data_IF_258968272968
#
_entry.id   IF_258968272968
#
_cell.length_a   1.000
_cell.length_b   1.000
_cell.length_c   1.000
_cell.angle_alpha   90.00
_cell.angle_beta   90.00
_cell.angle_gamma   90.00
#
_symmetry.space_group_name_H-M   'P 1'
#
loop_
_entity.id
_entity.type
_entity.pdbx_description
1 polymer ?
#
# COMPACT_ATOMS: atom_id res chain seq x y z
N UNK A 1 0.41 -3.53 17.87
CA UNK A 1 0.53 -4.89 17.56
C UNK A 1 -0.27 -5.99 18.53
N UNK A 2 -0.14 -5.75 19.33
CA UNK A 2 -0.95 -7.02 20.32
C UNK A 2 -2.60 -7.12 20.16
N UNK A 3 -3.11 -5.85 19.94
CA UNK A 3 -4.51 -5.92 19.44
C UNK A 3 -4.98 -6.41 18.19
N UNK A 4 -4.03 -6.49 17.09
CA UNK A 4 -4.35 -6.71 15.80
C UNK A 4 -3.52 -8.40 15.79
N UNK A 5 -2.73 -9.01 17.11
CA UNK A 5 -2.35 -10.28 17.03
C UNK A 5 -4.02 -10.70 18.06
N UNK A 6 -4.52 -10.45 18.69
CA UNK A 6 -5.93 -10.75 19.27
C UNK A 6 -6.87 -10.74 18.01
N UNK A 7 -6.88 -10.31 17.54
CA UNK A 7 -7.72 -10.47 16.07
C UNK A 7 -7.54 -11.29 15.06
N UNK A 8 -6.49 -11.73 15.28
CA UNK A 8 -5.77 -13.18 14.73
C UNK A 8 -5.48 -12.43 12.94
N UNK A 9 -4.67 -11.45 12.71
CA UNK A 9 -4.08 -10.47 11.85
C UNK A 9 -2.84 -10.90 11.45
N UNK A 10 -2.92 -11.15 10.16
CA UNK A 10 -1.53 -12.13 9.66
C UNK A 10 -0.33 -10.70 9.03
N UNK A 11 -1.23 -9.91 8.67
CA UNK A 11 -0.50 -8.62 7.63
C UNK A 11 -0.54 -7.40 8.91
N UNK A 12 -0.19 -6.69 9.59
CA UNK A 12 -0.14 -5.33 10.14
C UNK A 12 0.51 -3.95 9.69
N UNK A 13 0.00 -3.12 8.74
CA UNK A 13 0.25 -2.15 8.17
C UNK A 13 -0.36 -0.71 8.90
N UNK A 14 1.22 -0.18 9.17
CA UNK A 14 1.40 1.15 9.98
C UNK A 14 1.59 2.64 8.94
N UNK A 15 1.18 4.09 8.88
CA UNK A 15 1.19 4.44 8.49
C UNK A 15 2.40 4.90 8.11
N UNK A 16 3.12 5.73 6.93
CA UNK A 16 4.11 6.53 6.49
C UNK A 16 4.90 7.29 7.70
N UNK A 17 5.71 7.58 7.82
CA UNK A 17 6.65 8.14 8.71
C UNK A 17 6.27 7.93 10.33
N UNK A 18 5.49 7.07 10.44
CA UNK A 18 5.20 6.44 12.36
C UNK A 18 6.24 6.08 12.84
N UNK A 19 6.76 5.19 12.31
CA UNK A 19 7.67 4.53 13.01
C UNK A 19 9.11 4.38 12.36
N UNK A 20 10.24 5.35 13.28
CA UNK A 20 11.52 5.53 12.78
C UNK A 20 12.62 4.76 13.01
N UNK A 21 12.74 3.60 11.62
CA UNK A 21 14.05 2.83 12.20
C UNK A 21 15.26 2.88 11.62
N UNK A 22 15.50 3.88 11.83
CA UNK A 22 16.82 4.76 12.21
C UNK A 22 17.42 4.41 13.62
N UNK A 23 16.84 3.86 14.51
CA UNK A 23 16.65 3.64 15.75
C UNK A 23 16.92 2.29 15.81
N UNK A 24 17.74 1.91 16.27
CA UNK A 24 18.27 -0.01 16.08
C UNK A 24 17.11 -0.66 17.08
N UNK A 25 16.85 0.49 18.44
CA UNK A 25 16.15 -0.54 19.45
C UNK A 25 13.71 -0.57 18.66
N UNK A 26 13.79 0.15 17.69
CA UNK A 26 12.53 -0.03 17.32
C UNK A 26 12.71 -1.29 15.92
N UNK A 27 13.38 -0.66 15.53
CA UNK A 27 13.71 -2.47 14.44
C UNK A 27 13.84 -3.65 15.24
N UNK A 28 14.83 -4.36 16.40
CA UNK A 28 14.54 -5.14 17.07
C UNK A 28 13.40 -4.99 18.06
N UNK A 29 12.60 -4.21 18.49
CA UNK A 29 11.09 -4.61 18.91
C UNK A 29 10.17 -4.94 17.39
N UNK A 30 9.90 -4.26 16.64
CA UNK A 30 9.25 -4.49 15.60
C UNK A 30 9.46 -6.42 15.30
N UNK A 31 10.91 -6.98 14.91
CA UNK A 31 11.50 -7.96 14.62
C UNK A 31 11.20 -9.10 15.72
N UNK A 32 11.14 -8.45 16.56
CA UNK A 32 10.75 -9.39 18.12
C UNK A 32 9.13 -9.78 17.78
N UNK A 33 8.60 -8.45 17.98
CA UNK A 33 6.92 -8.76 18.00
C UNK A 33 6.49 -9.23 16.62
N UNK A 34 7.12 -9.64 15.56
CA UNK A 34 6.56 -10.25 14.44
C UNK A 34 6.86 -11.65 14.45
N UNK A 35 8.32 -11.88 15.06
CA UNK A 35 8.54 -13.42 15.23
C UNK A 35 7.34 -14.22 16.73
N UNK A 36 7.18 -13.21 17.48
CA UNK A 36 6.37 -13.55 19.02
C UNK A 36 5.04 -14.05 18.18
N UNK A 37 4.43 -13.00 17.19
CA UNK A 37 2.86 -13.41 17.04
C UNK A 37 2.77 -13.52 15.57
N UNK A 38 4.30 -14.62 14.77
CA UNK A 38 4.24 -14.93 13.74
C UNK A 38 3.15 -14.50 12.22
N UNK A 39 3.66 -13.15 12.51
CA UNK A 39 3.02 -11.79 11.38
C UNK A 39 4.08 -11.43 10.54
N UNK A 40 2.96 -10.88 9.49
CA UNK A 40 4.24 -9.48 8.90
C UNK A 40 4.04 -8.67 9.15
N UNK A 41 4.76 -7.47 9.54
CA UNK A 41 4.52 -6.00 10.00
C UNK A 41 5.23 -5.03 9.01
N UNK A 42 4.45 -4.27 8.45
CA UNK A 42 5.30 -3.01 8.01
C UNK A 42 5.00 -1.72 8.36
N UNK A 43 5.58 -1.54 8.87
CA UNK A 43 5.69 -0.14 10.09
C UNK A 43 5.75 1.34 9.49
N UNK A 44 4.95 1.00 8.17
CA UNK A 44 4.78 2.09 7.59
C UNK A 44 6.34 2.12 6.50
N UNK A 45 6.84 3.85 6.64
CA UNK A 45 8.07 4.14 6.04
C UNK A 45 8.65 5.21 6.87
N UNK A 46 10.20 5.48 6.45
CA UNK A 46 11.15 5.96 6.96
C UNK A 46 12.12 7.05 6.70
N UNK A 47 12.30 8.20 6.82
CA UNK A 47 13.62 8.63 6.27
C UNK A 47 14.86 8.04 6.33
N UNK A 48 15.19 7.20 5.74
CA UNK A 48 16.91 6.40 6.22
C UNK A 48 17.95 7.60 5.88
N UNK A 49 18.95 8.22 6.96
CA UNK A 49 19.41 9.06 7.40
C UNK A 49 20.92 8.94 6.52
N UNK A 50 21.12 7.16 6.17
CA UNK A 50 22.50 7.28 5.28
C UNK A 50 22.34 7.04 3.33
N UNK A 51 21.38 6.86 3.08
CA UNK A 51 20.71 6.90 2.08
C UNK A 51 20.20 8.26 1.56
N UNK A 52 19.41 9.05 2.61
CA UNK A 52 18.40 9.81 2.21
C UNK A 52 17.17 9.72 1.39
N UNK A 53 17.20 8.14 1.75
CA UNK A 53 15.61 7.54 0.61
C UNK A 53 14.54 7.71 1.85
N UNK A 54 13.66 7.68 1.42
CA UNK A 54 12.17 7.00 1.96
C UNK A 54 11.72 5.50 2.00
N UNK A 55 12.19 4.90 3.27
CA UNK A 55 12.31 3.49 2.50
C UNK A 55 10.83 2.56 3.46
N UNK A 56 10.63 2.11 3.11
CA UNK A 56 9.48 0.76 3.60
C UNK A 56 9.82 -0.78 3.67
N UNK A 57 10.00 -1.19 4.72
CA UNK A 57 10.31 -2.26 4.75
C UNK A 57 9.38 -3.31 5.88
N UNK A 58 9.43 -4.54 5.35
CA UNK A 58 8.90 -5.47 5.52
C UNK A 58 9.41 -6.81 6.26
N UNK A 59 8.41 -6.72 7.73
CA UNK A 59 9.26 -7.24 8.72
C UNK A 59 8.53 -8.86 8.73
N UNK A 60 8.69 -9.89 9.02
CA UNK A 60 8.36 -11.33 9.04
C UNK A 60 8.92 -12.03 10.28
N UNK A 61 8.40 -13.00 10.34
CA UNK A 61 8.75 -14.10 11.92
C UNK A 61 10.73 -14.36 11.56
N UNK A 62 10.80 -14.28 10.31
CA UNK A 62 12.42 -14.41 10.18
C UNK A 62 13.10 -12.90 10.17
N UNK A 63 12.42 -12.33 10.47
CA UNK A 63 13.38 -10.93 10.09
C UNK A 63 13.27 -10.49 8.95
N UNK A 64 13.49 -9.11 8.30
CA UNK A 64 13.69 -8.20 7.15
C UNK A 64 13.38 -9.26 6.02
N UNK A 65 12.48 -9.37 5.32
CA UNK A 65 11.62 -10.01 4.13
C UNK A 65 11.65 -8.81 2.57
N UNK A 66 11.61 -8.00 2.76
CA UNK A 66 12.12 -6.64 1.24
C UNK A 66 11.80 -5.37 1.98
N UNK A 67 12.75 -4.57 0.83
CA UNK A 67 12.16 -3.21 1.11
C UNK A 67 11.77 -2.90 -0.03
N UNK A 68 11.04 -1.28 -0.03
CA UNK A 68 10.65 -0.30 -1.13
C UNK A 68 10.79 1.03 -1.00
N UNK A 69 11.71 1.31 -1.96
CA UNK A 69 12.30 2.75 -1.36
C UNK A 69 10.14 3.38 -2.35
N UNK A 70 10.72 4.77 -1.71
CA UNK A 70 9.90 5.66 -2.38
C UNK A 70 9.99 6.40 -3.70
N UNK A 71 9.08 6.66 -5.00
CA UNK A 71 9.59 6.70 -5.82
C UNK A 71 9.56 8.84 -5.94
N UNK A 72 8.63 8.73 -5.28
CA UNK A 72 8.06 10.40 -5.82
C UNK A 72 7.90 10.89 -4.27
N UNK A 73 9.02 12.36 -4.42
CA UNK A 73 8.82 12.93 -2.88
C UNK A 73 7.52 13.65 -2.59
N UNK A 74 6.96 13.74 -1.63
CA UNK A 74 5.65 14.37 -1.65
C UNK A 74 5.39 16.31 -1.57
N UNK A 75 4.98 16.92 -2.31
CA UNK A 75 4.52 17.99 -2.05
C UNK A 75 3.06 17.95 -1.19
N UNK A 76 3.07 18.72 0.15
CA UNK A 76 2.21 19.11 1.01
C UNK A 76 2.48 20.87 1.09
N UNK A 77 0.89 21.06 0.36
CA UNK A 77 0.52 22.46 0.83
C UNK A 77 -0.10 22.54 2.03
N UNK A 78 0.15 23.34 2.94
CA UNK A 78 -0.44 23.22 3.91
C UNK A 78 -0.13 24.84 4.64
N UNK A 79 -1.22 25.09 5.06
CA UNK A 79 -1.67 26.86 5.42
C UNK A 79 -0.93 27.80 4.29
N UNK A 80 -1.04 27.96 2.99
CA UNK A 80 -0.38 28.55 2.17
C UNK A 80 1.10 28.20 2.18
N UNK A 81 1.76 27.56 2.80
CA UNK A 81 3.00 27.24 2.85
C UNK A 81 3.43 25.78 1.40
N UNK A 82 3.95 25.81 1.13
CA UNK A 82 4.78 24.84 0.08
C UNK A 82 5.84 24.09 0.92
N UNK A 83 5.86 22.62 1.56
CA UNK A 83 6.46 22.35 2.14
C UNK A 83 6.84 20.34 0.68
N UNK A 84 8.27 20.56 0.50
CA UNK A 84 8.75 19.42 -0.56
C UNK A 84 9.29 18.54 0.55
N UNK A 85 9.25 16.88 0.31
CA UNK A 85 9.68 16.40 1.09
C UNK A 85 11.21 16.29 0.59
N UNK A 86 12.16 16.29 1.64
CA UNK A 86 13.74 16.32 1.12
C UNK A 86 14.60 14.74 1.03
N UNK A 87 13.78 14.28 0.35
CA UNK A 87 14.49 12.55 0.07
C UNK A 87 15.38 12.66 -1.17
N UNK A 88 16.14 12.09 -1.52
CA UNK A 88 16.64 11.16 -2.72
C UNK A 88 15.98 10.20 -3.27
N UNK A 89 15.79 10.67 -4.36
CA UNK A 89 15.12 9.31 -5.19
C UNK A 89 16.52 8.87 -5.91
N UNK A 90 16.09 7.34 -5.91
CA UNK A 90 17.52 6.45 -7.56
C UNK A 90 17.11 7.42 -8.40
N UNK A 91 18.63 6.95 -9.32
CA UNK A 91 18.65 6.97 -10.61
C UNK A 91 17.15 6.02 -11.34
N UNK A 92 16.97 6.71 -12.64
CA UNK A 92 15.50 6.12 -13.60
C UNK A 92 16.52 5.19 -13.79
N UNK A 93 15.58 3.88 -14.19
CA UNK A 93 14.66 3.54 -13.58
C UNK A 93 13.92 3.32 -12.09
N UNK A 94 13.09 3.83 -11.65
CA UNK A 94 12.62 3.46 -10.57
C UNK A 94 11.80 2.07 -10.16
N UNK A 95 12.46 0.92 -9.47
CA UNK A 95 11.73 -0.28 -9.26
C UNK A 95 11.04 -0.14 -8.27
N UNK A 96 9.29 -0.64 -8.61
CA UNK A 96 8.31 -0.77 -8.24
C UNK A 96 8.84 -2.62 -7.35
N UNK A 97 8.79 -3.39 -6.40
CA UNK A 97 8.66 -4.61 -5.81
C UNK A 97 7.68 -5.04 -5.57
N UNK A 98 7.63 -6.52 -6.35
CA UNK A 98 6.42 -7.61 -6.39
C UNK A 98 6.72 -8.64 -5.57
N UNK A 99 6.77 -8.71 -4.26
CA UNK A 99 6.99 -9.72 -3.91
C UNK A 99 5.99 -11.21 -3.65
N UNK A 100 6.53 -12.14 -3.55
CA UNK A 100 5.36 -13.68 -3.43
C UNK A 100 5.57 -14.25 -2.07
N UNK A 101 4.69 -13.60 -1.42
CA UNK A 101 4.21 -14.60 0.23
C UNK A 101 3.37 -15.79 -0.22
N UNK A 102 3.18 -15.98 1.29
CA UNK A 102 2.33 -17.29 2.00
C UNK A 102 0.55 -16.40 1.41
N UNK A 103 0.09 -14.86 1.55
CA UNK A 103 -0.38 -14.64 1.78
C UNK A 103 -0.71 -13.65 0.11
N UNK A 104 0.28 -14.02 -0.55
CA UNK A 104 -0.38 -13.32 -1.95
C UNK A 104 0.88 -12.63 -2.39
N UNK A 105 0.55 -12.23 -3.88
CA UNK A 105 1.68 -11.10 -4.33
C UNK A 105 1.78 -9.76 -3.67
N UNK A 106 2.15 -9.16 -3.04
CA UNK A 106 2.21 -7.97 -2.26
C UNK A 106 3.17 -6.80 -3.18
N UNK A 107 2.27 -5.32 -3.47
CA UNK A 107 3.43 -4.56 -3.61
C UNK A 107 2.81 -3.59 -2.51
N UNK A 108 4.06 -2.45 -2.43
CA UNK A 108 4.43 -1.44 -1.58
C UNK A 108 4.22 -0.29 -2.07
N UNK A 109 3.65 0.90 -2.22
CA UNK A 109 3.24 2.09 -3.06
C UNK A 109 3.73 3.08 -1.88
N UNK A 110 4.06 3.66 -1.99
CA UNK A 110 4.77 4.88 -0.60
C UNK A 110 3.86 6.26 -1.00
N UNK A 111 2.78 6.08 0.16
CA UNK A 111 1.81 7.47 0.00
C UNK A 111 1.54 8.33 -1.70
N UNK A 112 2.12 9.62 -2.09
CA UNK A 112 2.37 9.96 -3.44
C UNK A 112 2.25 9.14 -4.40
N UNK A 113 3.44 7.92 -4.34
CA UNK A 113 3.08 6.94 -5.63
C UNK A 113 2.02 5.80 -6.12
N UNK A 114 1.01 6.30 -5.23
CA UNK A 114 -0.41 5.78 -5.83
C UNK A 114 -0.86 7.08 -6.50
N UNK A 115 -0.53 7.99 -6.52
CA UNK A 115 -1.40 9.02 -7.03
C UNK A 115 -0.30 9.06 -8.25
N UNK A 116 0.25 8.76 -8.95
CA UNK A 116 1.15 8.56 -9.70
C UNK A 116 0.50 7.31 -10.95
N UNK A 117 0.26 8.13 -11.81
CA UNK A 117 -0.32 7.21 -13.21
C UNK A 117 0.19 5.97 -13.43
N UNK A 118 1.91 6.81 -14.13
CA UNK A 118 2.34 5.20 -14.59
C UNK A 118 2.71 4.03 -13.69
N UNK A 119 3.10 4.86 -12.48
CA UNK A 119 3.16 3.65 -11.11
C UNK A 119 1.79 2.82 -11.14
N UNK A 120 0.57 3.43 -11.20
CA UNK A 120 -0.09 2.65 -11.14
C UNK A 120 -0.51 1.64 -12.29
N UNK A 121 -0.12 1.66 -13.73
CA UNK A 121 -0.11 1.44 -15.05
C UNK A 121 0.87 0.13 -14.90
N UNK A 122 1.93 0.45 -14.22
CA UNK A 122 3.10 -0.44 -14.16
C UNK A 122 2.40 -1.71 -13.46
N UNK A 123 2.02 -1.13 -11.82
CA UNK A 123 1.15 -2.15 -11.28
C UNK A 123 0.27 -3.43 -11.96
N UNK A 124 -0.66 -2.48 -12.52
CA UNK A 124 -1.32 -3.09 -13.33
C UNK A 124 -1.08 -4.08 -14.42
N UNK A 125 0.42 -4.14 -15.26
CA UNK A 125 1.10 -4.48 -16.22
C UNK A 125 1.61 -5.98 -15.63
N UNK A 126 1.90 -5.93 -14.28
CA UNK A 126 3.15 -7.07 -13.84
C UNK A 126 2.39 -8.64 -14.21
N UNK A 127 3.11 -9.50 -14.81
CA UNK A 127 2.99 -10.50 -15.11
C UNK A 127 3.51 -11.74 -13.96
N UNK A 128 3.62 -12.19 -13.08
CA UNK A 128 1.75 -12.38 -13.00
C UNK A 128 1.33 -11.17 -12.32
N UNK A 129 0.09 -10.91 -11.95
CA UNK A 129 -0.65 -9.90 -11.50
C UNK A 129 -0.84 -9.55 -10.29
N UNK A 130 -0.30 -8.40 -9.38
CA UNK A 130 -0.34 -8.34 -7.91
C UNK A 130 -1.70 -8.32 -7.10
N UNK A 131 -1.56 -9.22 -6.42
CA UNK A 131 -3.01 -9.62 -5.39
C UNK A 131 -3.31 -8.48 -4.21
N UNK A 132 -1.98 -7.71 -3.80
CA UNK A 132 -2.44 -6.89 -2.49
C UNK A 132 -1.16 -6.30 -2.61
N UNK A 133 -1.77 -4.72 -3.15
CA UNK A 133 -0.99 -3.64 -3.09
C UNK A 133 -1.25 -2.41 -1.43
N UNK A 134 -0.30 -2.18 -1.26
CA UNK A 134 0.03 -1.59 0.28
C UNK A 134 0.04 0.41 0.49
N UNK A 135 -0.46 0.54 0.82
CA UNK A 135 -0.34 2.26 0.41
C UNK A 135 0.06 2.79 1.79
N UNK A 136 1.16 3.16 2.68
CA UNK A 136 1.27 3.75 4.25
C UNK A 136 1.70 5.29 3.70
N UNK A 137 0.80 6.01 4.00
CA UNK A 137 0.84 7.08 3.54
C UNK A 137 0.87 8.41 5.00
N UNK A 138 1.10 9.70 4.75
CA UNK A 138 1.24 10.92 5.92
C UNK A 138 0.38 11.51 4.92
N UNK A 139 -0.43 12.15 4.87
CA UNK A 139 -1.18 13.16 3.90
C UNK A 139 -2.47 13.73 4.62
N UNK A 140 -2.59 15.19 3.97
CA UNK A 140 -3.41 15.77 3.85
C UNK A 140 -4.54 15.52 3.17
N UNK A 141 -4.69 15.29 1.98
CA UNK A 141 -5.04 14.96 0.50
C UNK A 141 -6.06 13.62 0.20
N UNK A 142 -6.80 13.57 1.85
CA UNK A 142 -7.52 12.59 1.63
C UNK A 142 -8.52 12.07 0.55
N UNK A 143 -8.98 12.89 0.06
CA UNK A 143 -10.22 12.57 -1.20
C UNK A 143 -9.66 12.26 -2.39
N UNK A 144 -7.98 12.64 -2.72
CA UNK A 144 -7.43 12.30 -4.09
C UNK A 144 -7.24 10.67 -3.58
N UNK A 145 -6.79 10.30 -2.47
CA UNK A 145 -6.12 9.06 -1.76
C UNK A 145 -7.52 7.75 -2.20
N UNK A 146 -8.88 8.39 -1.69
CA UNK A 146 -9.89 7.71 -1.74
C UNK A 146 -10.75 7.14 -3.37
N UNK A 147 -10.49 8.87 -3.97
CA UNK A 147 -10.93 8.48 -5.11
C UNK A 147 -9.95 7.52 -6.11
N UNK A 148 -8.51 7.36 -6.19
CA UNK A 148 -7.69 6.85 -6.56
C UNK A 148 -7.30 5.06 -5.99
N UNK A 149 -7.84 5.05 -4.59
CA UNK A 149 -7.94 4.09 -4.10
C UNK A 149 -9.09 2.80 -4.91
N UNK A 150 -10.44 3.70 -5.09
CA UNK A 150 -11.48 3.31 -5.18
C UNK A 150 -11.13 3.01 -6.64
N UNK A 151 -10.65 3.61 -7.96
CA UNK A 151 -10.58 3.29 -9.30
C UNK A 151 -10.02 2.48 -9.49
N UNK A 152 -8.43 1.88 -8.84
CA UNK A 152 -7.22 0.76 -8.68
C UNK A 152 -7.50 -0.66 -8.39
N UNK A 153 -8.61 -0.61 -7.63
CA UNK A 153 -9.08 -1.71 -6.73
C UNK A 153 -9.87 -2.43 -8.06
N UNK A 154 -10.47 -1.84 -9.25
CA UNK A 154 -10.96 -2.41 -10.46
C UNK A 154 -10.09 -2.73 -11.59
N UNK A 155 -9.29 -1.50 -11.43
CA UNK A 155 -8.55 -1.05 -12.76
C UNK A 155 -7.09 -1.53 -12.58
N UNK A 156 -7.24 -2.36 -11.57
CA UNK A 156 -5.68 -3.26 -11.08
C UNK A 156 -6.27 -4.62 -10.69
N UNK A 157 -7.30 -4.63 -10.35
CA UNK A 157 -8.04 -5.59 -9.74
C UNK A 157 -7.60 -6.35 -8.50
N UNK A 158 -7.07 -5.41 -7.90
CA UNK A 158 -6.26 -5.85 -6.34
C UNK A 158 -7.31 -5.35 -5.16
N UNK A 159 -6.68 -6.02 -4.27
CA UNK A 159 -6.74 -5.47 -2.81
C UNK A 159 -6.17 -4.31 -2.56
N UNK A 160 -6.73 -2.97 -2.00
CA UNK A 160 -6.31 -2.07 -2.13
C UNK A 160 -5.99 -1.34 -0.67
N UNK A 161 -4.84 -1.77 0.43
CA UNK A 161 -5.25 -1.09 1.61
C UNK A 161 -4.27 0.13 2.07
N UNK A 162 -5.34 1.21 2.12
CA UNK A 162 -4.75 2.68 2.53
C UNK A 162 -4.64 2.86 4.28
N UNK A 163 -3.14 3.17 4.57
CA UNK A 163 -3.02 3.39 6.26
C UNK A 163 -2.33 4.62 6.23
N UNK A 164 -3.22 5.76 6.52
CA UNK A 164 -2.70 7.12 7.01
C UNK A 164 -2.77 7.11 8.04
N UNK A 165 -1.82 8.28 8.42
CA UNK A 165 -1.63 8.58 9.88
C UNK A 165 -2.76 9.16 10.17
N UNK A 166 -3.08 8.86 11.98
CA UNK A 166 -4.98 9.44 12.46
C UNK A 166 -4.89 10.99 12.43
N UNK A 167 -4.22 11.92 12.71
CA UNK A 167 -4.19 12.95 12.62
C UNK A 167 -5.09 13.30 11.26
N UNK A 168 -4.53 13.10 10.18
CA UNK A 168 -5.58 12.96 8.95
C UNK A 168 -6.38 12.37 8.85
N UNK A 169 -6.24 10.81 9.32
CA UNK A 169 -7.31 9.55 9.25
C UNK A 169 -7.67 9.12 7.62
N UNK A 170 -8.75 8.90 7.37
CA UNK A 170 -9.66 8.17 6.20
C UNK A 170 -8.36 7.07 5.89
N UNK A 171 -7.66 6.67 6.26
CA UNK A 171 -7.34 4.79 6.51
C UNK A 171 -8.33 3.68 6.07
N UNK A 172 -8.71 3.69 4.75
CA UNK A 172 -9.00 2.51 4.33
C UNK A 172 -9.15 1.42 3.19
N UNK A 173 -9.93 0.30 3.39
CA UNK A 173 -9.63 -1.16 2.25
C UNK A 173 -10.48 -1.02 1.18
N UNK A 174 -10.36 -1.05 0.10
CA UNK A 174 -10.90 -1.16 -1.28
C UNK A 174 -10.71 -2.74 -1.63
N UNK A 175 -11.55 -3.10 -1.99
CA UNK A 175 -11.62 -4.42 -2.37
C UNK A 175 -12.64 -4.46 -4.17
N UNK A 176 -11.99 -5.37 -4.96
CA UNK A 176 -12.27 -5.64 -6.36
C UNK A 176 -13.60 -6.23 -6.45
N UNK A 177 -14.13 -7.05 -5.26
CA UNK A 177 -15.69 -7.60 -4.88
C UNK A 177 -16.77 -6.85 -4.88
N UNK A 178 -17.92 -6.71 -5.19
CA UNK A 178 -19.18 -6.16 -5.40
C UNK A 178 -19.22 -6.13 -3.90
N UNK A 179 -18.31 -6.28 -2.67
CA UNK A 179 -18.79 -6.14 -1.37
C UNK A 179 -19.26 -4.31 -1.04
N UNK A 180 -20.35 -4.29 -0.76
CA UNK A 180 -20.38 -2.52 -0.37
C UNK A 180 -20.13 -2.68 1.35
N UNK A 181 -19.24 -3.51 1.76
CA UNK A 181 -18.57 -2.91 3.14
C UNK A 181 -17.90 -2.16 3.41
N UNK A 182 -18.29 -0.59 3.61
CA UNK A 182 -17.38 0.30 3.63
C UNK A 182 -16.42 -0.40 5.51
N UNK A 183 -14.69 0.17 4.98
CA UNK A 183 -14.02 0.20 5.68
C UNK A 183 -13.11 1.11 6.27
N UNK A 184 -13.49 2.35 7.10
CA UNK A 184 -12.73 3.18 7.21
C UNK A 184 -12.50 3.72 8.21
N UNK A 185 -11.15 4.14 8.97
CA UNK A 185 -11.38 4.86 10.31
C UNK A 185 -10.89 6.16 9.65
N UNK A 186 -12.03 7.55 10.19
CA UNK A 186 -12.14 8.40 10.00
C UNK A 186 -10.89 9.24 11.08
N UNK A 187 -10.63 10.75 10.52
CA UNK A 187 -9.83 11.62 10.59
C UNK A 187 -9.94 12.02 12.38
N UNK A 188 -8.81 12.11 12.76
CA UNK A 188 -8.29 12.24 14.34
C UNK A 188 -8.59 10.85 15.02
N UNK A 189 -9.07 9.86 14.30
CA UNK A 189 -9.16 8.52 15.37
C UNK A 189 -8.29 7.58 14.99
N UNK A 190 -7.69 7.39 15.89
CA UNK A 190 -6.71 5.96 15.99
C UNK A 190 -7.57 4.81 16.30
N UNK A 191 -7.14 3.46 14.92
CA UNK A 191 -8.10 2.56 14.92
C UNK A 191 -7.30 1.42 13.69
N UNK A 192 -8.20 0.28 14.15
CA UNK A 192 -7.79 -1.20 12.97
C UNK A 192 -8.93 -1.10 12.40
N UNK A 193 -8.62 -1.18 11.32
CA UNK A 193 -9.73 -2.16 10.29
C UNK A 193 -9.17 -3.24 9.48
N UNK A 194 -9.72 -4.11 8.81
CA UNK A 194 -8.94 -5.43 8.81
C UNK A 194 -10.20 -5.78 7.79
N UNK A 195 -9.62 -6.83 6.69
CA UNK A 195 -10.23 -7.77 5.24
C UNK A 195 -9.83 -9.23 5.88
N UNK A 196 -10.44 -9.99 5.43
CA UNK A 196 -9.91 -11.18 5.42
C UNK A 196 -9.94 -11.65 3.80
N UNK A 197 -8.74 -12.18 3.37
CA UNK A 197 -8.37 -11.59 1.46
C UNK A 197 -8.75 -13.27 1.17
N UNK A 198 -9.83 -13.80 0.24
CA UNK A 198 -9.80 -14.52 -0.75
C UNK A 198 -8.65 -14.46 -1.48
N UNK A 199 -7.66 -14.87 -1.72
CA UNK A 199 -6.80 -15.15 -3.10
C UNK A 199 -7.48 -16.19 -4.07
N UNK A 200 -8.22 -17.23 -4.14
CA UNK A 200 -8.57 -17.73 -4.86
C UNK A 200 -9.82 -17.24 -5.51
N UNK A 201 -10.87 -16.99 -4.97
CA UNK A 201 -11.89 -15.74 -5.47
C UNK A 201 -11.43 -14.36 -6.01
N UNK A 202 -9.91 -14.10 -5.75
CA UNK A 202 -9.77 -12.67 -6.01
C UNK A 202 -9.51 -13.11 -7.54
N UNK A 203 -8.43 -14.30 -7.70
CA UNK A 203 -7.83 -14.82 -9.07
C UNK A 203 -9.07 -15.29 -9.91
N UNK A 204 -9.87 -15.83 -9.76
CA UNK A 204 -11.07 -16.38 -10.31
C UNK A 204 -11.64 -15.58 -11.15
N UNK A 205 -12.21 -14.27 -10.18
CA UNK A 205 -12.80 -13.19 -10.58
C UNK A 205 -12.05 -12.44 -11.66
N UNK A 206 -11.05 -12.12 -11.19
CA UNK A 206 -10.15 -11.66 -12.18
C UNK A 206 -10.03 -12.24 -13.51
N UNK A 207 -9.58 -13.48 -13.54
CA UNK A 207 -9.76 -13.67 -14.82
C UNK A 207 -10.86 -14.03 -15.63
N UNK A 208 -12.40 -14.03 -14.62
CA UNK A 208 -13.68 -13.99 -15.36
C UNK A 208 -13.39 -12.14 -16.22
N UNK A 209 -12.94 -11.19 -15.23
CA UNK A 209 -13.35 -10.04 -15.59
C UNK A 209 -12.08 -9.83 -17.15
N UNK A 210 -11.15 -10.44 -16.91
CA UNK A 210 -10.17 -9.89 -18.21
C UNK A 210 -10.68 -10.78 -19.89
N UNK A 211 -11.21 -11.68 -19.11
CA UNK A 211 -11.71 -12.38 -20.41
C UNK A 211 -12.80 -11.23 -20.85
N UNK A 212 -13.81 -10.20 -20.36
CA UNK A 212 -15.07 -10.06 -20.29
C UNK A 212 -14.53 -8.74 -20.98
N UNK A 213 -13.58 -8.31 -20.68
CA UNK A 213 -12.78 -7.09 -21.44
C UNK A 213 -12.09 -7.23 -22.74
N UNK A 214 -11.59 -8.36 -22.95
CA UNK A 214 -11.24 -8.88 -24.41
C UNK A 214 -12.49 -8.89 -25.28
N UNK A 215 -13.60 -9.20 -25.21
CA UNK A 215 -15.00 -9.17 -25.48
C UNK A 215 -15.02 -8.19 -26.25
N UNK A 216 -15.05 -6.93 -25.05
CA UNK A 216 -15.69 -5.52 -25.32
C UNK A 216 -14.29 -4.65 -26.71
N UNK A 217 -13.10 -5.01 -26.38
CA UNK A 217 -12.10 -4.56 -27.38
C UNK A 217 -12.46 -4.63 -28.59
N UNK A 218 -13.04 -5.53 -29.15
CA UNK A 218 -13.56 -6.08 -30.59
C UNK A 218 -14.07 -5.02 -31.11
N UNK A 219 -14.96 -4.20 -30.32
CA UNK A 219 -15.55 -3.28 -31.10
C UNK A 219 -15.06 -1.73 -30.98
N UNK A 220 -14.06 -1.49 -31.70
CA UNK A 220 -13.58 0.19 -31.66
C UNK A 220 -13.94 0.57 -32.65
N UNK A 221 -15.13 1.69 -32.87
CA UNK A 221 -15.74 2.09 -33.81
C UNK A 221 -14.25 3.45 -33.99
N UNK A 222 -13.39 3.46 -34.90
CA UNK A 222 -12.62 4.71 -35.35
C UNK A 222 -14.17 5.68 -35.86
N UNK A 223 -14.56 6.27 -35.51
CA UNK A 223 -14.56 7.75 -35.78
C UNK A 223 -13.69 8.66 -36.09
N UNK A 224 -13.18 8.48 -37.21
CA UNK A 224 -12.50 9.89 -37.94
C UNK A 224 -13.14 11.05 -37.97
#
# INVERSE_FOLDING_TARGET
>A
VEKANSNGINILIFPEMTIDLNYDIFLEEISNLAKIYEMYIIPGSYHDQTTKQNLSIVIGPEGVLWEQEKHIPAVINFGGKRFEEMIDTSSLPRKTIVCNTEFGRIAIVICRDFLDMDLRVELKNFEPPVDIIINPAFTPVTADFTAAHFDARRSIYSYCFFANVAEYGESHIYTPEKDRTERLIPTKEEGLIYKDIDLFTLRSERKKWEKEQKKDIQFIQSTR
#
